data_IF_867913299768
#
_entry.id   IF_867913299768
#
_cell.length_a   1.000
_cell.length_b   1.000
_cell.length_c   1.000
_cell.angle_alpha   90.00
_cell.angle_beta   90.00
_cell.angle_gamma   90.00
#
_symmetry.space_group_name_H-M   'P 1'
#
loop_
_entity.id
_entity.type
_entity.pdbx_description
1 polymer ?
#
# COMPACT_ATOMS: atom_id res chain seq x y z
N UNK A 1 -2.68 -2.83 3.13
CA UNK A 1 -2.73 -4.47 3.47
C UNK A 1 -3.24 -4.52 4.67
N UNK A 2 -3.95 -5.36 5.11
CA UNK A 2 -4.91 -5.55 6.13
C UNK A 2 -3.72 -6.65 7.27
N UNK A 3 -3.28 -7.61 6.78
CA UNK A 3 -1.90 -7.86 7.36
C UNK A 3 -0.71 -8.45 6.33
N UNK A 4 0.71 -9.07 6.88
CA UNK A 4 1.12 -9.77 6.19
C UNK A 4 1.92 -11.00 6.96
N UNK A 5 2.45 -12.25 6.09
CA UNK A 5 2.73 -13.02 6.36
C UNK A 5 4.37 -12.64 6.72
N UNK A 6 5.39 -12.27 7.65
CA UNK A 6 6.79 -12.63 7.55
C UNK A 6 7.10 -13.45 7.62
N UNK A 7 8.63 -14.23 6.83
CA UNK A 7 8.94 -16.04 6.48
C UNK A 7 10.39 -15.42 6.56
N UNK A 8 10.33 -16.20 8.21
CA UNK A 8 11.94 -16.34 8.15
C UNK A 8 12.53 -17.62 8.57
N UNK A 9 13.96 -17.72 7.71
CA UNK A 9 14.49 -19.30 7.81
C UNK A 9 15.35 -19.61 9.26
N UNK A 10 14.77 -20.46 9.88
CA UNK A 10 15.27 -21.18 11.24
C UNK A 10 16.86 -21.47 11.04
N UNK A 11 17.50 -21.41 10.11
CA UNK A 11 18.33 -22.07 9.75
C UNK A 11 19.63 -20.57 10.03
N UNK A 12 18.84 -19.42 9.43
CA UNK A 12 19.72 -18.33 9.28
C UNK A 12 19.26 -17.48 10.30
N UNK A 13 18.44 -17.28 11.42
CA UNK A 13 17.89 -16.72 12.31
C UNK A 13 17.20 -15.08 11.75
N UNK A 14 17.58 -13.91 12.59
CA UNK A 14 17.09 -12.83 12.50
C UNK A 14 18.33 -11.85 11.98
N UNK A 15 18.00 -11.50 10.34
CA UNK A 15 19.31 -11.40 9.68
C UNK A 15 18.60 -9.32 9.68
N UNK A 16 19.66 -8.87 8.76
CA UNK A 16 19.24 -7.64 8.25
C UNK A 16 17.67 -7.70 7.47
N UNK A 17 18.28 -8.27 6.35
CA UNK A 17 17.13 -8.81 5.54
C UNK A 17 15.24 -8.76 6.02
N UNK A 18 15.57 -9.48 7.86
CA UNK A 18 14.77 -9.58 8.11
C UNK A 18 13.59 -8.10 8.67
N UNK A 19 14.92 -7.48 9.15
CA UNK A 19 14.19 -6.19 9.70
C UNK A 19 13.66 -4.90 8.93
N UNK A 20 14.08 -5.52 7.29
CA UNK A 20 13.84 -4.69 6.40
C UNK A 20 11.81 -4.56 5.94
N UNK A 21 12.09 -6.10 5.90
CA UNK A 21 10.20 -6.53 5.57
C UNK A 21 9.17 -5.38 7.05
N UNK A 22 9.49 -5.93 8.08
CA UNK A 22 9.18 -5.35 9.28
C UNK A 22 9.08 -4.05 9.28
N UNK A 23 10.45 -3.28 9.28
CA UNK A 23 10.59 -1.78 9.05
C UNK A 23 9.54 -1.39 8.17
N UNK A 24 8.86 -2.09 6.84
CA UNK A 24 8.64 -1.38 5.30
C UNK A 24 7.12 -1.60 5.54
N UNK A 25 6.38 -2.81 6.21
CA UNK A 25 5.23 -3.03 7.26
C UNK A 25 4.87 -1.77 7.85
N UNK A 26 5.67 -1.28 9.05
CA UNK A 26 5.08 -0.01 9.83
C UNK A 26 4.93 0.83 8.83
N UNK A 27 5.81 1.25 8.17
CA UNK A 27 6.34 2.33 6.95
C UNK A 27 5.00 2.45 6.27
N UNK A 28 4.34 1.08 5.89
CA UNK A 28 3.41 1.39 5.11
C UNK A 28 1.29 0.88 5.80
N UNK A 29 1.58 0.62 7.22
CA UNK A 29 0.79 0.49 7.95
C UNK A 29 0.02 -0.97 7.85
N UNK A 30 1.10 -1.43 7.52
CA UNK A 30 0.63 -3.08 8.11
C UNK A 30 0.51 -2.83 9.59
N UNK A 31 -1.20 -3.37 10.19
CA UNK A 31 -1.30 -3.87 11.38
C UNK A 31 -1.42 -4.74 12.27
N UNK A 32 -1.17 -6.01 11.25
CA UNK A 32 -1.39 -7.14 11.97
C UNK A 32 0.11 -7.89 10.73
N UNK A 33 0.65 -8.96 11.67
CA UNK A 33 2.10 -9.72 11.00
C UNK A 33 1.73 -11.20 11.52
N UNK A 34 1.85 -12.38 10.75
CA UNK A 34 1.88 -13.95 11.41
C UNK A 34 3.71 -14.26 11.01
N UNK A 35 4.05 -14.73 11.83
CA UNK A 35 5.20 -15.17 11.36
C UNK A 35 5.24 -16.75 10.79
N UNK A 36 6.21 -16.83 9.91
CA UNK A 36 6.42 -18.22 9.38
C UNK A 36 7.56 -18.46 9.52
N UNK A 37 8.53 -19.39 10.72
CA UNK A 37 9.21 -19.99 10.79
C UNK A 37 9.78 -20.95 9.71
N UNK A 38 10.25 -20.67 8.75
CA UNK A 38 10.75 -22.22 7.65
C UNK A 38 12.05 -22.55 7.51
N UNK A 39 12.51 -23.75 7.19
CA UNK A 39 13.37 -24.45 6.90
C UNK A 39 13.51 -25.20 8.67
N UNK A 40 12.19 -25.51 9.60
CA UNK A 40 12.79 -26.04 10.54
C UNK A 40 12.96 -27.67 10.44
N UNK A 41 12.84 -28.03 9.54
CA UNK A 41 13.31 -29.47 9.26
C UNK A 41 15.07 -29.61 9.01
N UNK A 42 15.57 -28.55 8.69
CA UNK A 42 17.00 -28.08 8.67
C UNK A 42 17.77 -28.15 10.20
N UNK A 43 16.99 -27.97 10.96
CA UNK A 43 17.51 -27.66 12.61
C UNK A 43 17.12 -28.94 13.36
N UNK A 44 17.87 -29.55 13.90
CA UNK A 44 17.57 -30.38 14.90
C UNK A 44 17.82 -30.72 16.22
N UNK A 45 17.77 -29.31 16.45
CA UNK A 45 18.58 -28.50 17.73
C UNK A 45 16.60 -27.72 18.41
N UNK A 46 16.15 -28.09 19.21
CA UNK A 46 14.95 -27.26 19.76
C UNK A 46 15.64 -25.79 20.28
N UNK A 47 16.67 -26.35 21.04
CA UNK A 47 17.09 -24.49 21.85
C UNK A 47 17.43 -23.54 20.76
N UNK A 48 17.80 -23.91 19.53
CA UNK A 48 17.98 -22.93 18.28
C UNK A 48 16.77 -22.51 17.95
N UNK A 49 15.73 -23.40 17.76
CA UNK A 49 14.49 -22.77 17.26
C UNK A 49 13.56 -22.04 17.96
N UNK A 50 13.58 -21.95 19.71
CA UNK A 50 13.09 -21.24 20.55
C UNK A 50 13.86 -20.16 20.47
N UNK A 51 15.60 -20.09 20.02
CA UNK A 51 16.55 -18.77 20.48
C UNK A 51 16.05 -18.21 18.96
N UNK A 52 15.21 -18.61 17.67
CA UNK A 52 15.58 -17.76 16.95
C UNK A 52 13.73 -16.89 17.23
N UNK A 53 13.19 -18.10 17.61
CA UNK A 53 11.42 -17.17 17.72
C UNK A 53 12.03 -16.52 18.99
N UNK A 54 12.72 -16.30 19.49
CA UNK A 54 12.90 -14.84 20.46
C UNK A 54 13.18 -13.92 19.99
N UNK A 55 13.86 -14.00 19.30
CA UNK A 55 14.92 -12.80 18.33
C UNK A 55 13.86 -12.51 17.63
N UNK A 56 12.71 -13.22 16.76
CA UNK A 56 12.36 -12.51 16.01
C UNK A 56 10.58 -12.07 16.65
N UNK A 57 10.19 -12.23 18.44
CA UNK A 57 10.02 -11.52 18.84
C UNK A 57 10.17 -10.18 19.82
N UNK A 58 11.69 -10.27 19.69
CA UNK A 58 11.94 -8.64 20.04
C UNK A 58 12.56 -8.09 19.23
N UNK A 59 12.72 -8.35 17.69
CA UNK A 59 12.35 -7.75 16.75
C UNK A 59 11.04 -7.07 16.08
N UNK A 60 10.18 -7.86 16.16
CA UNK A 60 8.74 -7.50 16.32
C UNK A 60 8.90 -6.48 17.54
N UNK A 61 8.81 -6.28 18.46
CA UNK A 61 8.85 -5.36 19.62
C UNK A 61 9.32 -4.06 19.27
N UNK A 62 10.18 -4.14 19.02
CA UNK A 62 11.78 -2.65 18.41
C UNK A 62 10.88 -2.33 17.22
N UNK A 63 9.81 -2.81 16.37
CA UNK A 63 9.19 -1.97 15.41
C UNK A 63 7.55 -1.59 15.84
N UNK A 64 7.37 -1.67 17.27
CA UNK A 64 6.06 -1.61 17.49
C UNK A 64 5.15 -2.26 17.19
N UNK A 65 5.16 -3.54 16.85
CA UNK A 65 4.14 -4.98 16.69
C UNK A 65 4.20 -5.55 17.91
N UNK A 66 3.31 -6.36 18.25
CA UNK A 66 2.89 -6.97 19.57
C UNK A 66 3.98 -8.37 19.25
N UNK A 67 5.34 -8.33 19.80
CA UNK A 67 5.96 -9.66 19.41
C UNK A 67 6.00 -10.57 20.13
N UNK A 68 5.45 -10.35 21.81
CA UNK A 68 4.90 -11.86 22.50
C UNK A 68 3.81 -11.71 21.92
N UNK A 69 2.29 -11.84 21.12
CA UNK A 69 1.62 -11.74 21.47
C UNK A 69 1.22 -12.73 19.74
N UNK A 70 2.53 -12.38 19.12
CA UNK A 70 2.15 -12.46 17.26
C UNK A 70 2.50 -14.02 16.86
N UNK A 71 1.24 -14.44 16.47
CA UNK A 71 1.36 -15.93 15.85
C UNK A 71 3.11 -16.35 15.29
N UNK A 72 3.86 -17.35 15.70
CA UNK A 72 4.46 -17.42 15.20
C UNK A 72 4.79 -19.13 15.01
N UNK A 73 4.78 -19.62 13.47
CA UNK A 73 4.48 -21.33 13.29
C UNK A 73 5.43 -21.67 12.98
N UNK A 74 5.89 -22.65 13.43
CA UNK A 74 7.40 -23.30 12.91
C UNK A 74 7.38 -24.47 11.69
N UNK A 75 7.69 -24.63 10.93
CA UNK A 75 7.11 -25.40 9.51
C UNK A 75 8.36 -24.79 8.82
N UNK A 76 7.69 -26.15 7.61
CA UNK A 76 8.77 -26.19 6.16
C UNK A 76 8.29 -26.48 4.87
N UNK A 77 8.33 -25.15 4.21
CA UNK A 77 7.54 -25.35 2.92
C UNK A 77 7.98 -26.15 1.91
N UNK A 78 8.67 -26.84 2.04
CA UNK A 78 9.64 -27.43 1.00
C UNK A 78 9.12 -28.56 1.72
N UNK A 79 8.91 -29.47 2.71
CA UNK A 79 8.73 -30.91 3.11
C UNK A 79 6.79 -30.67 2.85
N UNK A 80 6.18 -29.81 3.40
CA UNK A 80 4.69 -29.29 3.07
C UNK A 80 4.14 -29.64 1.62
N UNK A 81 5.51 -29.18 0.76
CA UNK A 81 5.34 -29.05 -1.16
C UNK A 81 4.87 -30.83 -1.55
N UNK A 82 6.35 -31.54 -0.74
CA UNK A 82 6.56 -32.99 -1.20
C UNK A 82 5.40 -33.74 -0.34
N UNK A 83 4.95 -33.71 0.88
CA UNK A 83 3.66 -34.27 1.26
C UNK A 83 2.68 -33.39 2.01
N UNK A 84 1.52 -33.08 1.52
CA UNK A 84 0.44 -32.09 1.61
C UNK A 84 -0.11 -32.26 2.76
N UNK A 85 -0.35 -33.59 3.06
CA UNK A 85 -1.18 -34.19 3.68
C UNK A 85 -0.19 -35.00 4.91
N UNK A 86 0.86 -34.55 5.12
CA UNK A 86 1.76 -34.88 6.05
C UNK A 86 2.28 -33.60 7.32
N UNK A 87 2.53 -34.17 8.26
CA UNK A 87 2.76 -33.27 9.59
C UNK A 87 3.54 -31.80 9.02
N UNK A 88 4.19 -31.40 7.84
CA UNK A 88 4.41 -30.30 7.67
C UNK A 88 3.59 -29.72 6.64
N UNK A 89 2.54 -30.54 6.21
CA UNK A 89 1.28 -30.19 5.12
C UNK A 89 0.23 -29.15 6.69
N UNK A 90 0.22 -30.21 7.87
CA UNK A 90 -0.18 -29.37 9.33
C UNK A 90 -0.05 -28.17 9.38
N UNK A 91 1.06 -28.08 9.31
CA UNK A 91 1.63 -26.56 9.96
C UNK A 91 1.47 -25.47 8.51
N UNK A 92 1.59 -25.94 7.45
CA UNK A 92 0.80 -24.78 6.80
C UNK A 92 -0.71 -24.45 6.79
N UNK A 93 -1.19 -25.47 7.27
CA UNK A 93 -2.71 -25.11 7.57
C UNK A 93 -3.08 -24.47 8.68
N UNK A 94 -2.03 -24.66 9.86
CA UNK A 94 -1.68 -23.94 11.39
C UNK A 94 -1.27 -22.43 11.01
N UNK A 95 -0.83 -22.37 10.10
CA UNK A 95 -0.36 -21.02 9.31
C UNK A 95 -1.89 -19.98 8.83
N UNK A 96 -2.18 -21.00 7.87
CA UNK A 96 -3.88 -20.34 7.25
C UNK A 96 -4.89 -19.81 8.67
N UNK A 97 -4.71 -20.75 9.68
CA UNK A 97 -5.86 -20.81 10.70
C UNK A 97 -5.43 -19.45 11.67
N UNK A 98 -3.87 -19.42 11.68
CA UNK A 98 -3.09 -18.13 12.54
C UNK A 98 -3.62 -17.16 11.54
N UNK A 99 -3.67 -16.78 10.72
CA UNK A 99 -3.89 -15.54 9.62
C UNK A 99 -5.37 -15.53 9.98
N UNK A 100 -6.22 -16.20 10.18
CA UNK A 100 -7.98 -16.01 9.78
C UNK A 100 -8.24 -15.73 11.30
N UNK A 101 -7.50 -16.08 12.15
CA UNK A 101 -8.20 -15.88 13.77
C UNK A 101 -7.19 -14.48 14.41
N UNK A 102 -5.96 -14.02 13.83
CA UNK A 102 -5.50 -13.23 14.37
C UNK A 102 -5.09 -11.85 13.47
N UNK A 103 -5.51 -12.08 11.91
CA UNK A 103 -6.14 -10.86 11.50
C UNK A 103 -7.38 -10.62 11.06
N UNK A 104 -7.86 -9.41 12.02
CA UNK A 104 -9.15 -9.41 11.62
C UNK A 104 -9.75 -8.68 10.54
N UNK A 105 -11.33 -9.14 10.26
CA UNK A 105 -11.70 -8.93 8.57
C UNK A 105 -11.94 -7.25 8.56
N UNK A 106 -11.04 -6.90 7.66
CA UNK A 106 -11.65 -5.68 7.32
C UNK A 106 -12.34 -5.24 7.70
N UNK A 107 -12.82 -3.80 7.75
CA UNK A 107 -14.14 -2.95 7.82
C UNK A 107 -13.98 -2.41 6.07
N UNK A 108 -14.70 -2.94 5.63
CA UNK A 108 -14.97 -2.46 3.96
C UNK A 108 -15.80 -1.08 3.93
N UNK A 109 -15.08 0.16 3.29
CA UNK A 109 -15.67 1.43 3.01
C UNK A 109 -16.68 1.18 1.95
N UNK A 110 -17.55 0.16 1.66
CA UNK A 110 -18.48 0.10 0.57
C UNK A 110 -19.54 0.98 0.42
N UNK A 111 -20.23 1.78 2.10
CA UNK A 111 -21.29 2.95 1.86
C UNK A 111 -20.96 4.37 0.90
N UNK A 112 -19.36 4.18 0.97
CA UNK A 112 -18.69 5.54 0.58
C UNK A 112 -18.77 5.59 -1.24
N UNK A 113 -19.09 6.49 -1.67
CA UNK A 113 -18.94 6.46 -3.31
C UNK A 113 -17.92 5.60 -4.42
N UNK A 114 -17.87 5.28 -5.23
CA UNK A 114 -16.97 4.33 -5.96
C UNK A 114 -15.91 4.79 -5.87
N UNK A 115 -14.37 4.57 -5.45
CA UNK A 115 -13.01 4.80 -6.03
C UNK A 115 -12.42 3.81 -6.25
N UNK A 116 -11.52 3.83 -7.34
CA UNK A 116 -10.45 2.83 -8.15
C UNK A 116 -9.16 3.71 -8.38
N UNK A 117 -7.86 3.61 -7.70
CA UNK A 117 -6.57 4.30 -8.54
C UNK A 117 -6.30 3.23 -9.52
N UNK A 118 -5.74 3.57 -10.58
CA UNK A 118 -5.47 2.85 -12.29
C UNK A 118 -4.09 2.64 -11.72
N UNK A 119 -3.80 1.64 -11.45
CA UNK A 119 -2.22 0.39 -11.22
C UNK A 119 -1.66 0.19 -12.73
N UNK A 120 -2.60 -0.37 -13.92
CA UNK A 120 -2.26 -0.54 -15.00
C UNK A 120 -3.40 -0.72 -15.69
N UNK A 121 -3.05 -0.70 -17.34
CA UNK A 121 -3.72 -0.53 -18.46
C UNK A 121 -3.46 -1.33 -19.53
N UNK A 122 -4.59 -2.11 -20.11
CA UNK A 122 -4.39 -3.08 -20.73
C UNK A 122 -5.26 -2.95 -22.02
N UNK A 123 -5.21 -3.42 -22.90
CA UNK A 123 -5.85 -3.29 -24.27
C UNK A 123 -6.12 -5.36 -24.54
N UNK A 124 -7.76 -5.47 -24.99
CA UNK A 124 -7.83 -6.63 -25.49
C UNK A 124 -8.64 -6.27 -26.51
N UNK A 125 -7.93 -7.13 -27.98
CA UNK A 125 -8.33 -7.03 -28.69
C UNK A 125 -9.71 -7.24 -29.27
N UNK A 126 -10.45 -6.42 -29.76
CA UNK A 126 -12.13 -7.23 -30.01
C UNK A 126 -13.03 -6.55 -29.03
N UNK A 127 -12.25 -6.47 -26.98
CA UNK A 127 -12.74 -6.23 -26.06
C UNK A 127 -13.11 -4.68 -26.20
N UNK A 128 -11.55 -4.31 -26.10
CA UNK A 128 -11.47 -2.71 -25.55
C UNK A 128 -10.12 -2.36 -24.75
N UNK A 129 -10.21 -1.68 -23.73
CA UNK A 129 -9.69 -1.21 -22.65
C UNK A 129 -10.06 -1.36 -21.50
N UNK A 130 -8.70 -2.15 -20.89
CA UNK A 130 -9.03 -2.54 -19.57
C UNK A 130 -8.62 -2.04 -18.50
N UNK A 131 -8.64 -1.30 -17.34
CA UNK A 131 -7.77 0.03 -16.32
C UNK A 131 -8.22 -1.32 -15.46
N UNK A 132 -7.11 -1.69 -14.50
CA UNK A 132 -6.73 -2.28 -13.43
C UNK A 132 -6.56 -1.84 -12.35
N UNK A 133 -6.95 -2.14 -10.99
CA UNK A 133 -6.79 -1.25 -9.85
C UNK A 133 -7.16 -2.40 -8.62
N UNK A 134 -6.92 -1.67 -7.52
CA UNK A 134 -7.91 -2.23 -6.08
C UNK A 134 -8.89 -1.26 -5.97
N UNK A 135 -9.82 -1.33 -5.49
CA UNK A 135 -11.18 -0.70 -5.00
C UNK A 135 -10.64 -0.15 -3.71
N UNK A 136 -10.60 1.37 -4.03
CA UNK A 136 -10.16 1.98 -2.59
C UNK A 136 -11.43 1.53 -1.66
N UNK A 137 -12.66 2.21 -2.17
CA UNK A 137 -13.94 2.02 -1.75
C UNK A 137 -15.32 2.28 -2.47
N UNK A 138 -16.01 1.77 -1.94
CA UNK A 138 -17.33 2.12 -2.76
C UNK A 138 -17.79 0.41 -3.36
N UNK A 139 -18.48 0.58 -4.31
CA UNK A 139 -19.09 -0.53 -4.90
C UNK A 139 -19.71 -0.11 -6.11
N UNK A 140 -18.93 -1.09 -7.13
CA UNK A 140 -18.66 -0.86 -8.73
C UNK A 140 -19.61 -1.96 -9.44
N UNK A 141 -20.71 -1.54 -10.33
CA UNK A 141 -21.87 -2.38 -10.92
C UNK A 141 -21.29 -2.52 -12.62
N UNK A 142 -21.68 -3.84 -13.79
CA UNK A 142 -21.57 -3.26 -14.15
C UNK A 142 -22.91 -2.37 -14.83
N UNK A 143 -22.38 -1.66 -16.26
CA UNK A 143 -23.17 -0.71 -16.60
C UNK A 143 -23.02 0.50 -15.83
N UNK A 144 -22.52 0.80 -14.57
CA UNK A 144 -22.27 1.74 -14.20
C UNK A 144 -21.22 2.60 -14.95
N UNK A 145 -21.51 4.57 -14.92
CA UNK A 145 -20.84 5.12 -15.41
C UNK A 145 -19.78 5.66 -14.09
N UNK A 146 -18.70 6.13 -14.94
CA UNK A 146 -17.67 6.40 -14.57
C UNK A 146 -16.86 7.86 -14.70
N UNK A 147 -15.94 8.46 -13.96
CA UNK A 147 -14.97 9.60 -14.71
C UNK A 147 -13.82 9.02 -14.61
N UNK A 148 -12.46 9.24 -15.29
CA UNK A 148 -11.39 9.17 -15.27
C UNK A 148 -10.96 10.41 -15.16
N UNK A 149 -9.95 10.44 -13.85
CA UNK A 149 -9.31 12.30 -13.34
C UNK A 149 -8.22 11.58 -12.59
N UNK A 150 -7.42 13.03 -12.70
CA UNK A 150 -6.00 12.99 -12.37
C UNK A 150 -4.79 13.42 -13.76
N UNK A 151 -3.77 13.61 -13.24
CA UNK A 151 -2.73 13.82 -13.95
C UNK A 151 -2.49 15.05 -15.12
N UNK A 152 -3.69 14.70 -15.91
CA UNK A 152 -4.62 15.69 -16.77
C UNK A 152 -5.67 16.60 -16.20
N UNK A 153 -5.88 18.19 -16.98
CA UNK A 153 -6.89 18.82 -16.56
C UNK A 153 -8.43 18.05 -17.10
N UNK A 154 -8.52 17.44 -18.00
CA UNK A 154 -9.99 16.84 -18.82
C UNK A 154 -10.34 15.51 -17.87
N UNK A 155 -11.52 15.93 -18.15
CA UNK A 155 -12.14 14.91 -17.25
C UNK A 155 -12.69 13.44 -18.31
N UNK A 156 -12.55 12.49 -18.20
CA UNK A 156 -13.55 11.61 -19.11
C UNK A 156 -14.12 10.75 -18.71
N UNK A 157 -15.67 10.81 -19.15
CA UNK A 157 -16.77 9.93 -19.11
C UNK A 157 -16.56 8.84 -19.69
N UNK A 158 -17.21 7.78 -18.91
CA UNK A 158 -17.08 6.35 -19.60
C UNK A 158 -18.41 5.11 -18.45
N UNK A 159 -18.34 4.03 -19.26
CA UNK A 159 -19.45 2.83 -18.77
C UNK A 159 -18.74 1.88 -18.61
N UNK A 160 -18.66 0.85 -17.50
CA UNK A 160 -17.80 -0.40 -16.99
C UNK A 160 -19.01 -1.35 -17.88
N UNK A 161 -18.19 -2.12 -18.80
CA UNK A 161 -18.78 -2.50 -19.50
C UNK A 161 -18.62 -4.10 -18.98
N UNK A 162 -18.04 -3.95 -18.11
CA UNK A 162 -17.35 -5.63 -17.54
C UNK A 162 -16.62 -5.75 -16.25
N UNK A 163 -16.37 -6.37 -15.43
CA UNK A 163 -15.66 -6.26 -14.20
C UNK A 163 -15.00 -7.95 -14.23
N UNK A 164 -13.62 -7.86 -13.82
CA UNK A 164 -12.90 -8.99 -13.81
C UNK A 164 -11.85 -9.76 -12.83
N UNK A 165 -12.19 -10.22 -12.26
CA UNK A 165 -10.94 -10.62 -11.03
C UNK A 165 -11.13 -12.25 -10.87
N UNK A 166 -9.62 -12.83 -10.81
CA UNK A 166 -8.99 -13.76 -11.14
C UNK A 166 -9.42 -15.01 -12.01
N UNK A 167 -9.43 -14.43 -13.18
CA UNK A 167 -10.00 -14.78 -14.78
C UNK A 167 -11.62 -14.70 -14.75
N UNK A 168 -12.38 -14.81 -13.44
CA UNK A 168 -13.34 -14.47 -13.38
C UNK A 168 -14.67 -13.42 -13.29
N UNK A 169 -16.02 -13.59 -14.25
CA UNK A 169 -16.85 -12.22 -14.43
C UNK A 169 -17.33 -11.97 -13.23
N UNK A 170 -17.44 -10.66 -12.79
CA UNK A 170 -18.31 -10.24 -11.64
C UNK A 170 -19.50 -9.23 -12.18
N UNK A 171 -20.30 -9.31 -11.58
CA UNK A 171 -21.43 -8.05 -11.92
C UNK A 171 -21.18 -7.08 -10.78
N UNK A 172 -20.34 -7.38 -10.22
CA UNK A 172 -19.97 -5.78 -9.11
C UNK A 172 -18.55 -6.69 -8.39
N UNK A 173 -18.20 -5.26 -7.71
CA UNK A 173 -16.81 -4.84 -7.07
C UNK A 173 -17.02 -4.45 -6.44
N UNK A 174 -16.55 -4.80 -4.70
CA UNK A 174 -16.75 -3.54 -3.97
C UNK A 174 -15.22 -3.23 -3.37
N UNK A 175 -15.56 -2.64 -2.38
CA UNK A 175 -13.57 -1.75 -1.54
C UNK A 175 -13.31 -3.36 -1.51
N UNK A 176 -11.55 -2.91 -1.36
CA UNK A 176 -10.74 -4.45 -1.44
C UNK A 176 -10.73 -4.99 -2.58
N UNK A 177 -11.84 -5.46 -3.33
CA UNK A 177 -10.93 -6.00 -4.28
C UNK A 177 -10.28 -5.78 -5.58
N UNK A 178 -9.17 -6.36 -6.29
CA UNK A 178 -8.50 -5.97 -7.13
C UNK A 178 -9.23 -6.55 -8.44
N UNK A 179 -9.16 -5.56 -9.70
CA UNK A 179 -10.52 -5.62 -10.41
C UNK A 179 -9.44 -5.52 -12.14
N UNK A 180 -10.08 -5.75 -12.89
CA UNK A 180 -9.70 -5.15 -14.28
C UNK A 180 -11.33 -4.80 -14.35
N UNK A 181 -11.36 -3.31 -14.62
CA UNK A 181 -12.92 -2.64 -15.22
C UNK A 181 -12.29 -2.58 -17.10
N UNK A 182 -13.43 -3.28 -17.62
CA UNK A 182 -13.44 -2.91 -19.11
C UNK A 182 -14.58 -1.80 -19.45
N UNK A 183 -13.49 -0.67 -20.03
CA UNK A 183 -14.47 0.78 -19.80
C UNK A 183 -14.63 0.81 -21.56
N UNK A 184 -16.11 1.60 -22.04
CA UNK A 184 -16.24 1.59 -23.15
C UNK A 184 -15.46 2.60 -24.12
N UNK A 185 -15.27 2.53 -25.00
CA UNK A 185 -14.81 3.75 -25.97
C UNK A 185 -13.80 4.59 -25.37
N UNK A 186 -13.15 4.23 -24.82
CA UNK A 186 -11.50 4.43 -23.86
C UNK A 186 -10.53 3.82 -25.03
N UNK A 187 -9.77 4.48 -25.35
CA UNK A 187 -8.55 4.07 -25.41
C UNK A 187 -7.25 3.79 -24.86
N UNK A 188 -6.72 2.79 -25.15
CA UNK A 188 -5.35 2.59 -24.40
C UNK A 188 -4.71 4.17 -23.72
N UNK A 189 -4.18 4.96 -24.79
CA UNK A 189 -3.52 6.08 -24.56
C UNK A 189 -4.54 7.21 -24.15
N UNK A 190 -5.52 6.97 -23.68
CA UNK A 190 -6.35 8.16 -22.56
C UNK A 190 -6.77 8.02 -21.47
N UNK A 191 -6.21 6.91 -20.74
CA UNK A 191 -6.31 6.15 -19.32
C UNK A 191 -4.95 5.88 -19.14
N UNK A 192 -4.32 6.07 -18.02
CA UNK A 192 -2.95 5.75 -17.68
C UNK A 192 -2.79 5.39 -15.92
N UNK A 193 -1.95 5.05 -15.82
CA UNK A 193 -1.51 4.67 -14.48
C UNK A 193 -1.21 5.78 -13.43
N UNK A 194 -2.20 6.21 -12.21
CA UNK A 194 -1.82 6.93 -11.52
C UNK A 194 -3.07 7.76 -11.94
N UNK A 195 -4.19 7.60 -12.70
CA UNK A 195 -5.48 7.75 -12.45
C UNK A 195 -6.37 7.91 -11.86
N UNK A 196 -7.45 7.94 -11.64
CA UNK A 196 -8.13 7.24 -10.51
C UNK A 196 -10.14 6.84 -11.38
N UNK A 197 -10.49 6.26 -11.29
CA UNK A 197 -11.66 5.71 -11.48
C UNK A 197 -12.90 6.16 -10.51
N UNK A 198 -13.78 6.88 -10.93
CA UNK A 198 -14.22 7.36 -10.18
C UNK A 198 -16.20 7.51 -10.16
N UNK A 199 -16.63 7.08 -9.19
CA UNK A 199 -18.21 7.68 -9.17
C UNK A 199 -18.49 9.26 -9.83
N UNK A 200 -19.17 9.44 -10.53
CA UNK A 200 -19.09 10.76 -10.74
C UNK A 200 -19.54 12.02 -10.58
N UNK A 201 -18.70 12.94 -10.36
CA UNK A 201 -18.98 14.22 -9.66
C UNK A 201 -18.69 14.04 -8.44
N UNK A 202 -17.78 12.93 -7.67
CA UNK A 202 -17.49 12.66 -6.09
C UNK A 202 -16.56 13.02 -5.49
N UNK A 203 -15.14 13.44 -6.91
CA UNK A 203 -13.84 13.71 -6.64
C UNK A 203 -13.39 14.85 -7.08
N UNK A 204 -12.88 15.52 -6.70
CA UNK A 204 -12.07 16.55 -7.64
C UNK A 204 -10.73 16.72 -7.66
N UNK A 205 -9.46 17.00 -8.78
CA UNK A 205 -8.38 17.21 -8.63
C UNK A 205 -7.67 18.02 -8.60
N UNK A 206 -6.89 18.43 -7.46
CA UNK A 206 -6.04 19.70 -7.20
C UNK A 206 -4.65 19.56 -7.49
N UNK A 207 -3.99 20.61 -7.04
CA UNK A 207 -2.76 21.17 -7.52
C UNK A 207 -1.98 22.08 -5.90
N UNK A 208 -2.92 22.45 -5.24
CA UNK A 208 -2.20 23.18 -4.55
C UNK A 208 -3.13 22.68 -2.84
N UNK A 209 -2.26 22.65 -1.70
CA UNK A 209 -3.04 22.13 -0.33
C UNK A 209 -1.60 22.54 0.90
N UNK A 210 -2.56 22.69 2.05
CA UNK A 210 -1.50 22.59 2.66
C UNK A 210 -1.42 21.05 3.87
N UNK A 211 -0.61 20.72 4.67
CA UNK A 211 -0.12 19.32 4.71
C UNK A 211 0.31 19.06 5.99
N UNK A 212 0.42 18.29 6.90
CA UNK A 212 0.92 17.75 7.87
C UNK A 212 2.07 16.67 7.55
N UNK A 213 3.40 16.75 7.44
CA UNK A 213 4.32 16.00 7.45
C UNK A 213 5.63 15.46 8.77
N UNK A 214 5.48 14.87 8.32
CA UNK A 214 7.31 13.77 9.07
C UNK A 214 7.95 13.50 8.07
N UNK A 215 9.00 14.05 8.83
CA UNK A 215 10.27 14.24 7.66
C UNK A 215 11.66 12.69 8.40
N UNK A 216 10.92 11.91 7.82
CA UNK A 216 11.87 10.37 8.39
C UNK A 216 13.72 10.81 8.96
N UNK A 217 13.81 10.53 9.68
CA UNK A 217 15.51 10.56 10.14
C UNK A 217 16.33 9.52 9.19
N UNK A 218 17.55 9.42 9.34
CA UNK A 218 18.26 8.64 8.91
C UNK A 218 18.62 6.93 9.31
N UNK A 219 17.97 7.15 10.31
CA UNK A 219 17.80 5.67 10.74
C UNK A 219 16.70 5.19 10.55
N UNK A 220 15.68 5.65 10.86
CA UNK A 220 14.32 5.29 9.30
C UNK A 220 14.42 5.43 8.15
N UNK A 221 15.87 5.29 7.77
CA UNK A 221 15.61 5.22 5.86
C UNK A 221 15.86 6.39 5.42
N UNK A 222 15.67 7.67 6.14
CA UNK A 222 15.37 8.58 5.41
C UNK A 222 16.15 9.95 5.49
N UNK A 223 16.23 11.02 5.39
CA UNK A 223 17.08 12.03 5.00
C UNK A 223 18.27 12.63 6.45
N UNK A 224 19.48 12.69 5.83
CA UNK A 224 20.32 13.34 6.89
C UNK A 224 20.62 14.85 7.05
N UNK A 225 20.12 15.06 6.02
CA UNK A 225 20.42 17.33 6.68
C UNK A 225 18.97 17.53 6.49
N UNK A 226 19.04 18.75 6.67
CA UNK A 226 17.56 19.24 6.61
C UNK A 226 17.43 19.96 4.73
N UNK A 227 16.30 20.11 4.56
CA UNK A 227 15.40 21.19 3.43
C UNK A 227 15.18 22.16 3.47
N UNK A 228 14.91 22.75 2.83
CA UNK A 228 14.36 24.70 2.69
C UNK A 228 13.53 24.51 1.85
N UNK A 229 13.08 26.00 1.44
CA UNK A 229 11.72 26.48 0.86
C UNK A 229 12.70 26.22 -0.79
N UNK A 230 11.26 26.25 -1.01
CA UNK A 230 11.23 25.35 -2.72
C UNK A 230 11.22 24.20 -2.84
N UNK A 231 12.36 23.19 -2.22
CA UNK A 231 12.37 21.82 -2.14
C UNK A 231 11.45 21.16 -2.90
N UNK A 232 11.75 20.33 -3.74
CA UNK A 232 10.99 19.90 -4.98
C UNK A 232 11.15 18.28 -5.14
N UNK A 233 10.68 17.58 -4.29
CA UNK A 233 10.84 16.02 -4.29
C UNK A 233 9.45 15.54 -4.61
N UNK A 234 9.65 14.44 -4.98
CA UNK A 234 8.00 13.33 -5.66
C UNK A 234 6.99 12.93 -4.17
N UNK A 235 5.81 13.50 -4.64
CA UNK A 235 4.58 13.30 -4.15
C UNK A 235 4.03 12.19 -4.39
N UNK A 236 4.34 10.80 -3.57
CA UNK A 236 3.05 9.28 -3.65
C UNK A 236 1.50 9.51 -3.57
N UNK A 237 1.07 10.08 -4.51
CA UNK A 237 -0.50 9.68 -3.91
C UNK A 237 -1.13 8.81 -4.51
N UNK A 238 -1.41 7.73 -3.86
CA UNK A 238 -2.19 6.73 -4.34
C UNK A 238 -1.16 5.40 -5.49
N UNK A 239 -1.40 5.52 -6.32
CA UNK A 239 -0.76 5.21 -7.71
C UNK A 239 -0.07 5.97 -8.80
N UNK A 240 0.12 7.64 -7.91
CA UNK A 240 0.72 8.42 -8.95
C UNK A 240 1.73 8.85 -8.18
N UNK A 241 2.82 9.33 -9.04
CA UNK A 241 3.95 10.35 -8.57
C UNK A 241 3.70 11.64 -8.77
N UNK A 242 4.27 12.32 -7.99
CA UNK A 242 4.12 14.43 -8.94
C UNK A 242 5.21 14.88 -8.50
N UNK A 243 5.79 15.51 -8.87
CA UNK A 243 7.02 16.72 -8.30
C UNK A 243 5.90 17.71 -7.60
N UNK A 244 6.52 18.26 -6.33
CA UNK A 244 5.79 19.62 -6.09
C UNK A 244 6.72 20.14 -5.13
N UNK A 245 6.37 21.57 -5.39
CA UNK A 245 6.84 22.65 -4.38
C UNK A 245 7.03 23.09 -2.95
N UNK A 246 7.49 22.36 -2.16
CA UNK A 246 7.29 22.88 -0.45
C UNK A 246 7.53 24.25 -0.81
N UNK A 247 6.77 24.48 0.43
CA UNK A 247 6.21 26.14 1.39
C UNK A 247 6.47 25.79 2.65
N UNK A 248 7.62 26.37 3.56
CA UNK A 248 7.69 26.09 4.74
C UNK A 248 6.58 27.44 5.33
N UNK A 249 6.38 27.29 6.33
CA UNK A 249 5.58 28.45 7.43
C UNK A 249 6.17 29.86 7.35
N UNK A 250 6.07 30.64 7.45
CA UNK A 250 6.43 32.08 7.66
C UNK A 250 7.52 32.04 9.42
N UNK A 251 8.32 31.85 9.05
CA UNK A 251 9.44 32.34 10.20
C UNK A 251 10.35 30.57 10.26
N UNK A 252 9.84 29.45 9.82
CA UNK A 252 10.93 28.47 9.68
C UNK A 252 11.46 28.43 8.08
N UNK A 253 12.40 28.48 8.35
CA UNK A 253 13.70 28.39 7.20
C UNK A 253 14.14 27.37 6.72
N UNK A 254 14.27 26.10 7.38
CA UNK A 254 14.58 24.72 7.15
C UNK A 254 13.50 23.65 8.14
N UNK A 255 13.71 22.88 7.22
CA UNK A 255 13.35 21.20 8.34
C UNK A 255 14.07 20.35 8.38
N UNK A 256 14.43 19.69 9.58
CA UNK A 256 14.99 18.87 10.12
C UNK A 256 14.44 17.57 9.85
N UNK A 257 15.15 16.45 9.45
CA UNK A 257 14.92 14.86 9.98
C UNK A 257 14.39 14.56 11.05
N UNK A 258 13.31 14.15 11.28
CA UNK A 258 12.65 14.23 12.68
C UNK A 258 11.69 14.99 12.92
N UNK A 259 11.21 16.28 12.02
CA UNK A 259 10.31 17.13 12.79
C UNK A 259 8.94 16.84 11.81
N UNK A 260 7.95 17.16 12.49
CA UNK A 260 6.94 17.20 11.91
C UNK A 260 6.06 19.01 11.99
N UNK A 261 6.01 19.02 10.35
CA UNK A 261 5.59 20.70 10.03
C UNK A 261 4.76 20.45 9.42
N UNK A 262 3.74 21.86 9.20
CA UNK A 262 2.65 22.16 8.50
C UNK A 262 3.58 23.14 7.35
N UNK A 263 3.02 22.28 6.25
CA UNK A 263 3.38 23.23 4.71
C UNK A 263 2.53 22.91 3.64
N UNK A 264 2.72 24.09 2.70
CA UNK A 264 1.92 23.89 2.24
C UNK A 264 2.93 23.42 0.79
N UNK A 265 1.76 22.49 -0.16
CA UNK A 265 2.48 21.86 -1.64
C UNK A 265 2.01 22.53 -2.74
N UNK A 266 2.32 22.85 -3.87
CA UNK A 266 2.07 22.75 -5.07
C UNK A 266 2.67 21.77 -6.13
N UNK A 267 1.54 20.96 -6.49
CA UNK A 267 1.93 19.82 -7.61
C UNK A 267 2.29 20.66 -8.96
N UNK A 268 2.85 20.26 -9.97
CA UNK A 268 3.14 20.24 -11.12
C UNK A 268 1.90 19.94 -12.16
N UNK A 269 1.25 18.65 -11.65
CA UNK A 269 -0.28 18.12 -12.46
C UNK A 269 -0.94 17.92 -11.13
N UNK A 270 -2.20 18.27 -11.58
CA UNK A 270 -3.33 18.27 -11.15
C UNK A 270 -3.81 16.35 -10.72
N UNK A 271 -3.93 16.09 -8.77
CA UNK A 271 -4.34 14.82 -8.79
C UNK A 271 -5.46 15.06 -8.19
N UNK A 272 -6.22 13.33 -7.94
CA UNK A 272 -7.23 13.34 -7.63
C UNK A 272 -7.14 13.33 -5.77
N UNK A 273 -8.05 14.71 -5.09
CA UNK A 273 -7.37 14.67 -3.73
C UNK A 273 -8.65 14.96 -3.01
N UNK A 274 -8.42 14.50 -1.64
CA UNK A 274 -9.11 15.00 -0.42
C UNK A 274 -8.59 15.21 0.62
N UNK A 275 -9.06 15.96 1.53
CA UNK A 275 -8.95 16.14 2.49
C UNK A 275 -8.58 15.24 3.39
N UNK A 276 -7.53 14.35 4.60
CA UNK A 276 -6.92 13.44 4.85
C UNK A 276 -6.33 12.18 4.10
N UNK A 277 -6.26 12.81 3.03
CA UNK A 277 -5.68 11.72 1.81
C UNK A 277 -4.21 11.55 2.28
N UNK A 278 -3.46 10.80 2.70
CA UNK A 278 -2.35 10.04 2.64
C UNK A 278 -1.31 10.17 1.64
N UNK A 279 0.04 10.93 1.76
CA UNK A 279 1.08 10.51 0.64
C UNK A 279 2.23 10.08 1.44
N UNK A 280 3.15 9.60 0.25
CA UNK A 280 4.56 9.50 0.63
C UNK A 280 5.46 10.68 -0.06
N UNK A 281 6.74 11.36 1.00
CA UNK A 281 7.66 11.71 -0.11
C UNK A 281 8.48 11.10 -0.59
N UNK A 282 8.85 11.39 -1.79
CA UNK A 282 10.53 10.99 -1.97
C UNK A 282 11.63 11.30 -2.79
N UNK A 283 12.68 11.09 -2.19
CA UNK A 283 13.58 11.52 -3.08
C UNK A 283 14.52 10.18 -4.12
N UNK A 284 15.27 10.14 -4.89
CA UNK A 284 15.98 9.24 -5.12
C UNK A 284 16.10 7.85 -5.06
N UNK A 285 14.20 7.56 -5.27
CA UNK A 285 14.08 6.81 -5.31
C UNK A 285 13.58 5.87 -3.60
N UNK A 286 14.08 6.73 -2.62
CA UNK A 286 14.02 6.60 -1.01
C UNK A 286 12.79 7.78 -0.65
N UNK A 287 11.90 6.53 0.82
CA UNK A 287 11.01 7.50 1.19
C UNK A 287 11.50 8.81 2.16
N UNK A 288 11.70 9.76 2.33
CA UNK A 288 11.85 10.85 3.38
C UNK A 288 10.68 11.46 4.17
N UNK A 289 9.52 10.96 3.80
CA UNK A 289 8.81 11.62 4.63
C UNK A 289 7.51 11.28 4.37
N UNK A 290 6.59 11.02 5.29
CA UNK A 290 4.98 11.06 4.76
C UNK A 290 4.42 11.98 5.41
N UNK A 291 2.90 12.24 4.86
CA UNK A 291 2.34 13.52 5.01
C UNK A 291 0.91 13.12 5.24
N UNK A 292 -0.30 13.63 5.67
CA UNK A 292 -1.50 13.98 5.28
C UNK A 292 -2.12 15.21 4.77
N UNK A 293 -2.90 15.03 3.53
CA UNK A 293 -3.50 16.42 3.18
C UNK A 293 -4.56 16.81 4.23
N UNK A 294 -3.65 18.40 4.91
CA UNK A 294 -4.98 18.60 5.69
C UNK A 294 -6.31 20.07 5.42
N UNK A 295 -5.61 20.81 4.06
CA UNK A 295 -6.86 21.41 3.36
C UNK A 295 -6.43 21.63 2.17
N UNK A 296 -7.27 21.67 0.86
CA UNK A 296 -7.11 22.03 -0.38
C UNK A 296 -7.44 23.53 -0.44
N UNK A 297 -6.42 23.99 -1.25
CA UNK A 297 -6.26 25.25 -1.44
C UNK A 297 -6.92 25.83 -3.03
N UNK A 298 -6.34 24.68 -4.00
CA UNK A 298 -6.71 24.98 -5.12
C UNK A 298 -6.81 23.41 -6.15
#
# INVERSE_FOLDING_TARGET
MDGAILVVAATDGVMAQTKEPILLSRQVNVPYIVVFMNKCDMVDDEELLELVEMEIREVLSEYDFPGDDTPIIQGSALKALEDPDGEWGDKIMELMDAVDTWIPTPERATDKPFLMPVEDVFSITGRGTVATGRVERGTLHVSDEVEIIGIHDDVKKTVVTGIEMFRKLLDEAQAGDNIGALLRGIQRTEIERGQVLIKPGTVNCHKKFTCQVYVLTKDEGGRHTPFFNNYRPQFYFRTTDVTGVCELPAGIEMCMPGDNVEMTVELIHPVAMEEGLRFAIREGGRTVGSGTVAKIIE
#
